data_IF_599143861349
#
_entry.id   IF_599143861349
#
_cell.length_a   1.000
_cell.length_b   1.000
_cell.length_c   1.000
_cell.angle_alpha   90.00
_cell.angle_beta   90.00
_cell.angle_gamma   90.00
#
_symmetry.space_group_name_H-M   'P 1'
#
loop_
_entity.id
_entity.type
_entity.pdbx_description
1 polymer ?
#
# COMPACT_ATOMS: atom_id res chain seq x y z
N UNK A 1 2.89 -8.85 5.78
CA UNK A 1 2.42 -7.70 5.45
C UNK A 1 4.71 -7.05 6.18
N UNK A 2 4.54 -7.41 6.94
CA UNK A 2 6.07 -6.87 8.00
C UNK A 2 7.79 -7.65 7.09
N UNK A 3 7.23 -8.50 6.57
CA UNK A 3 8.29 -9.65 5.72
C UNK A 3 8.37 -9.04 4.11
N UNK A 4 7.47 -8.72 3.47
CA UNK A 4 7.31 -7.60 2.56
C UNK A 4 7.56 -6.96 2.02
N UNK A 5 7.92 -5.65 3.73
CA UNK A 5 8.27 -4.63 3.89
C UNK A 5 9.57 -4.30 4.13
N UNK A 6 10.11 -5.53 4.96
CA UNK A 6 11.73 -5.38 5.74
C UNK A 6 12.32 -6.06 4.60
N UNK A 7 11.73 -6.55 3.47
CA UNK A 7 12.69 -6.97 2.42
C UNK A 7 12.53 -6.25 0.94
N UNK A 8 12.33 -4.94 1.41
CA UNK A 8 12.19 -4.04 -0.11
C UNK A 8 10.95 -4.19 -0.80
N UNK A 9 10.41 -5.82 -0.73
CA UNK A 9 9.58 -6.49 -1.95
C UNK A 9 8.28 -4.90 -2.39
N UNK A 10 7.65 -4.36 -1.19
CA UNK A 10 6.59 -3.78 -1.81
C UNK A 10 7.66 -2.31 -2.06
N UNK A 11 8.31 -1.98 -2.15
CA UNK A 11 9.38 -0.45 -2.35
C UNK A 11 9.30 -0.83 -4.46
N UNK A 12 10.24 -1.92 -4.34
CA UNK A 12 10.69 -3.20 -5.74
C UNK A 12 9.31 -2.69 -6.70
N UNK A 13 7.88 -3.39 -5.93
CA UNK A 13 6.64 -3.21 -6.75
C UNK A 13 6.30 -1.77 -7.50
N UNK A 14 6.50 -0.78 -6.40
CA UNK A 14 5.91 0.38 -6.51
C UNK A 14 7.52 1.46 -7.69
N UNK A 15 8.30 1.07 -7.57
CA UNK A 15 9.88 0.94 -8.29
C UNK A 15 9.69 1.29 -9.53
N UNK A 16 8.83 -0.73 -9.93
CA UNK A 16 8.59 -1.45 -11.37
C UNK A 16 7.40 -0.35 -12.19
N UNK A 17 6.31 -0.03 -11.27
CA UNK A 17 5.52 0.86 -12.11
C UNK A 17 6.02 2.18 -12.07
N UNK A 18 6.51 2.92 -11.12
CA UNK A 18 7.19 4.14 -11.41
C UNK A 18 8.33 4.14 -12.57
N UNK A 19 9.48 3.58 -12.57
CA UNK A 19 10.11 3.34 -13.64
C UNK A 19 9.43 3.23 -15.05
N UNK A 20 7.89 2.72 -15.47
CA UNK A 20 7.37 2.75 -16.59
C UNK A 20 6.34 3.66 -17.11
N UNK A 21 6.33 4.44 -16.15
CA UNK A 21 5.07 5.63 -16.52
C UNK A 21 5.47 6.98 -15.46
N UNK A 22 5.63 7.81 -17.17
CA UNK A 22 6.38 9.14 -16.99
C UNK A 22 5.99 9.80 -16.65
N UNK A 23 5.61 11.25 -16.59
CA UNK A 23 4.62 12.31 -16.24
C UNK A 23 3.97 12.48 -15.08
N UNK A 24 2.75 12.93 -15.22
CA UNK A 24 1.63 12.65 -14.37
C UNK A 24 1.13 11.58 -14.39
N UNK A 25 1.34 10.33 -15.21
CA UNK A 25 1.18 9.24 -15.53
C UNK A 25 1.76 8.33 -14.28
N UNK A 26 2.78 8.44 -13.94
CA UNK A 26 3.54 8.53 -13.00
C UNK A 26 2.59 8.38 -11.26
N UNK A 27 2.39 9.84 -11.27
CA UNK A 27 1.02 9.65 -9.88
C UNK A 27 0.02 8.89 -9.78
N UNK A 28 -0.53 8.59 -10.99
CA UNK A 28 -1.60 7.53 -10.81
C UNK A 28 -0.89 6.21 -11.09
N UNK A 29 0.08 5.98 -11.64
CA UNK A 29 0.57 4.76 -11.89
C UNK A 29 0.94 4.05 -10.45
N UNK A 30 2.25 5.07 -9.39
CA UNK A 30 1.96 5.03 -8.24
C UNK A 30 0.87 4.99 -7.37
N UNK A 31 -0.17 5.92 -7.90
CA UNK A 31 -1.52 5.59 -6.49
C UNK A 31 -1.78 4.23 -6.83
N UNK A 32 -2.42 3.70 -8.15
CA UNK A 32 -2.19 2.31 -8.29
C UNK A 32 -1.40 1.01 -7.66
N UNK A 33 -0.32 1.41 -7.45
CA UNK A 33 0.50 0.37 -6.92
C UNK A 33 -0.04 0.62 -5.47
N UNK A 34 0.39 1.20 -4.66
CA UNK A 34 -0.37 1.24 -3.70
C UNK A 34 -1.86 0.78 -3.09
N UNK A 35 -2.64 0.84 -4.32
CA UNK A 35 -4.29 0.83 -3.98
C UNK A 35 -4.11 -1.03 -4.34
N UNK A 36 -3.20 -1.86 -4.79
CA UNK A 36 -3.16 -2.97 -5.40
C UNK A 36 -2.81 -3.65 -4.29
N UNK A 37 -1.41 -2.79 -3.56
CA UNK A 37 -0.55 -3.46 -2.58
C UNK A 37 -1.78 -3.70 -1.06
N UNK A 38 -2.50 -2.14 -1.04
CA UNK A 38 -3.72 -1.91 0.16
C UNK A 38 -4.52 -3.03 -0.20
N UNK A 39 -4.86 -3.46 -1.33
CA UNK A 39 -6.61 -4.15 -1.54
C UNK A 39 -5.68 -5.80 -1.18
N UNK A 40 -5.00 -6.10 -1.54
CA UNK A 40 -3.68 -7.36 -1.02
C UNK A 40 -3.82 -8.25 0.18
N UNK A 41 -3.76 -6.65 1.33
CA UNK A 41 -3.65 -6.74 2.31
C UNK A 41 -2.17 -6.50 3.51
N UNK A 42 -1.58 -5.96 2.53
CA UNK A 42 -0.52 -4.78 3.29
C UNK A 42 -1.05 -3.65 4.18
N UNK A 43 0.04 -3.81 5.36
CA UNK A 43 -0.69 -2.81 6.20
C UNK A 43 -0.52 -1.16 5.82
N UNK A 44 -1.81 -0.42 5.96
CA UNK A 44 -1.85 0.58 5.36
C UNK A 44 -0.55 1.95 6.01
N UNK A 45 -0.77 1.87 7.13
CA UNK A 45 0.13 2.51 7.75
C UNK A 45 2.06 1.98 7.22
N UNK A 46 1.88 1.24 7.37
CA UNK A 46 3.47 0.78 6.04
C UNK A 46 3.74 1.17 5.08
N UNK A 47 2.53 1.03 4.38
CA UNK A 47 1.99 1.44 2.82
C UNK A 47 2.58 3.50 3.04
N UNK A 48 1.84 4.29 3.64
CA UNK A 48 2.43 5.55 3.79
C UNK A 48 3.83 5.54 3.91
N UNK A 49 4.40 4.91 4.55
CA UNK A 49 5.83 5.16 4.91
C UNK A 49 6.90 4.78 3.43
N UNK A 50 6.43 3.96 3.24
CA UNK A 50 7.02 3.33 1.54
C UNK A 50 6.54 4.19 0.31
N UNK A 51 5.41 4.31 0.39
CA UNK A 51 5.02 5.29 -0.63
C UNK A 51 5.47 6.62 -0.84
N UNK A 52 5.79 7.47 0.85
CA UNK A 52 6.20 8.79 0.42
C UNK A 52 6.98 9.14 -0.05
N UNK A 53 8.47 8.68 -0.06
CA UNK A 53 9.37 9.07 -0.77
C UNK A 53 9.39 8.29 -2.13
N UNK A 54 8.75 7.81 -2.89
CA UNK A 54 8.26 7.25 -3.88
C UNK A 54 7.57 8.98 -4.54
N UNK A 55 6.06 8.97 -3.71
CA UNK A 55 5.58 10.47 -4.53
C UNK A 55 6.70 11.92 -3.99
N UNK A 56 7.50 11.46 -3.61
CA UNK A 56 8.53 12.80 -3.22
C UNK A 56 9.08 12.89 -4.54
N UNK A 57 9.54 11.61 -5.07
CA UNK A 57 10.30 11.54 -6.42
C UNK A 57 9.26 11.71 -7.76
N UNK A 58 8.38 11.27 -7.76
CA UNK A 58 7.59 11.71 -8.67
C UNK A 58 6.83 13.45 -8.72
N UNK A 59 6.69 13.58 -7.52
CA UNK A 59 6.32 15.20 -7.13
C UNK A 59 7.13 15.86 -7.49
N UNK A 60 8.78 15.47 -7.34
CA UNK A 60 9.97 16.48 -7.70
C UNK A 60 9.72 16.62 -9.16
N UNK A 61 9.61 15.59 -10.18
CA UNK A 61 9.66 15.58 -11.52
C UNK A 61 8.47 16.13 -12.25
N UNK A 62 7.47 16.71 -11.66
CA UNK A 62 6.39 17.17 -11.80
C UNK A 62 6.14 18.61 -11.02
N UNK A 63 7.36 18.82 -10.63
CA UNK A 63 7.06 19.97 -9.96
C UNK A 63 6.00 21.01 -9.11
N UNK A 64 5.28 19.58 -8.19
CA UNK A 64 4.35 19.17 -7.10
C UNK A 64 4.05 20.00 -5.92
N UNK A 65 3.83 20.47 -5.22
CA UNK A 65 3.90 21.04 -3.84
C UNK A 65 3.96 19.69 -2.98
N UNK A 66 4.56 19.76 -2.30
CA UNK A 66 4.52 18.33 -1.58
C UNK A 66 3.44 18.12 -0.34
N UNK A 67 2.74 19.36 -0.12
CA UNK A 67 1.90 19.59 0.75
C UNK A 67 0.27 18.49 0.23
N UNK A 68 0.11 18.29 -1.01
CA UNK A 68 -0.54 17.24 -1.88
C UNK A 68 0.10 15.65 -1.85
N UNK A 69 0.89 15.88 -1.59
CA UNK A 69 1.17 14.21 -1.08
C UNK A 69 0.42 12.65 -0.26
N UNK A 70 0.51 13.63 1.11
CA UNK A 70 -0.49 12.82 2.37
C UNK A 70 -1.91 12.76 1.87
N UNK A 71 -2.81 13.57 0.58
CA UNK A 71 -3.83 13.89 0.09
C UNK A 71 -4.17 12.39 -0.93
N UNK A 72 -2.76 12.40 -1.73
CA UNK A 72 -2.10 11.50 -2.75
C UNK A 72 -1.99 10.17 -2.33
N UNK A 73 -1.24 9.96 -1.02
CA UNK A 73 -1.62 8.53 -0.11
C UNK A 73 -2.82 8.29 0.19
N UNK A 74 -3.30 8.97 1.06
CA UNK A 74 -4.73 8.47 1.86
C UNK A 74 -5.53 8.57 0.72
N UNK A 75 -6.10 8.73 -0.41
CA UNK A 75 -7.09 8.80 -1.39
C UNK A 75 -6.59 7.44 -2.20
N UNK A 76 -5.21 6.88 -2.00
CA UNK A 76 -4.88 5.29 -2.46
C UNK A 76 -4.88 4.82 -1.56
N UNK A 77 -4.99 4.47 -0.45
CA UNK A 77 -4.86 3.67 0.75
C UNK A 77 -6.12 3.47 1.48
N UNK A 78 -6.66 5.31 1.95
CA UNK A 78 -7.91 4.56 2.70
C UNK A 78 -9.23 3.94 2.38
N UNK A 79 -9.45 4.44 1.14
CA UNK A 79 -10.88 4.44 0.92
C UNK A 79 -11.04 3.11 -0.06
N UNK A 80 -9.77 2.90 -0.92
CA UNK A 80 -10.04 1.87 -1.95
C UNK A 80 -9.78 0.43 -1.92
N UNK A 81 -8.76 1.01 -1.03
CA UNK A 81 -8.48 -0.83 -0.85
C UNK A 81 -9.47 -2.00 0.06
N UNK A 82 -10.13 -0.96 1.11
CA UNK A 82 -11.29 -1.41 2.05
C UNK A 82 -12.67 -1.62 1.42
N UNK A 83 -12.88 -1.18 0.19
CA UNK A 83 -14.26 -0.71 -0.05
C UNK A 83 -14.39 -1.92 -1.26
N UNK A 84 -13.34 -2.44 -1.86
CA UNK A 84 -13.27 -3.87 -3.10
C UNK A 84 -13.87 -4.74 -2.57
N UNK A 85 -14.54 -5.68 -2.84
CA UNK A 85 -14.69 -6.84 -1.76
C UNK A 85 -13.39 -7.94 -1.91
N UNK A 86 -13.54 -8.96 -1.79
CA UNK A 86 -12.34 -9.71 -1.65
C UNK A 86 -11.01 -9.62 -0.95
N UNK A 87 -10.75 -8.32 -0.91
CA UNK A 87 -9.83 -8.10 0.48
C UNK A 87 -9.57 -8.41 1.57
N UNK A 88 -8.25 -9.14 1.62
CA UNK A 88 -7.43 -9.50 2.69
C UNK A 88 -7.86 -8.42 4.08
N UNK A 89 -7.58 -7.41 3.48
CA UNK A 89 -8.10 -5.98 4.98
C UNK A 89 -8.52 -6.30 5.88
N UNK A 90 -8.21 -6.26 7.39
CA UNK A 90 -8.94 -6.38 8.33
C UNK A 90 -10.02 -5.48 8.47
N UNK A 91 -10.27 -4.64 7.82
CA UNK A 91 -11.81 -4.07 7.59
C UNK A 91 -12.73 -4.94 6.90
N UNK A 92 -12.35 -5.68 6.22
CA UNK A 92 -13.61 -6.83 5.11
C UNK A 92 -13.42 -7.97 6.00
N UNK A 93 -12.30 -8.30 6.60
CA UNK A 93 -12.20 -9.44 7.18
C UNK A 93 -12.94 -9.65 8.30
N UNK A 94 -12.84 -8.46 9.32
CA UNK A 94 -13.16 -8.43 10.83
C UNK A 94 -14.68 -8.48 10.94
N UNK A 95 -15.69 -7.90 10.21
CA UNK A 95 -16.75 -8.16 9.99
C UNK A 95 -17.81 -9.81 9.56
N UNK A 96 -16.65 -10.67 8.95
CA UNK A 96 -16.89 -12.08 8.36
C UNK A 96 -17.06 -12.96 9.64
N UNK A 97 -16.79 -12.71 11.02
CA UNK A 97 -16.67 -13.05 12.24
C UNK A 97 -18.15 -12.98 12.70
N UNK A 98 -18.19 -11.48 13.03
CA UNK A 98 -19.61 -11.39 13.67
C UNK A 98 -20.73 -11.35 13.20
N UNK A 99 -20.81 -10.50 11.76
CA UNK A 99 -21.83 -10.91 10.95
C UNK A 99 -22.28 -12.31 10.11
N UNK A 100 -21.56 -13.48 9.96
CA UNK A 100 -21.72 -14.37 9.06
C UNK A 100 -21.84 -14.54 8.00
N UNK A 101 -20.94 -13.15 7.06
CA UNK A 101 -20.48 -12.77 5.90
C UNK A 101 -19.41 -13.67 5.50
N UNK A 102 -19.12 -13.09 4.13
CA UNK A 102 -18.17 -13.48 3.57
C UNK A 102 -16.97 -12.19 3.37
N UNK A 103 -16.17 -12.50 2.82
CA UNK A 103 -15.46 -11.17 2.07
C UNK A 103 -15.93 -10.62 0.51
N UNK A 104 -16.80 -11.48 -0.10
CA UNK A 104 -17.18 -10.96 -1.52
C UNK A 104 -18.50 -10.53 -1.01
N UNK A 105 -19.12 -10.02 0.05
CA UNK A 105 -20.40 -9.93 1.10
C UNK A 105 -20.80 -7.94 -0.14
N UNK A 106 -22.02 -8.09 -0.53
CA UNK A 106 -22.35 -6.81 -0.76
C UNK A 106 -21.19 -6.11 -2.05
N UNK A 107 -20.45 -7.36 -2.62
CA UNK A 107 -19.97 -6.93 -4.20
C UNK A 107 -20.31 -6.14 -5.22
N UNK A 108 -21.17 -6.38 -5.44
CA UNK A 108 -21.92 -4.79 -6.36
C UNK A 108 -21.95 -3.49 -5.76
N UNK A 109 -21.99 -3.79 -4.55
CA UNK A 109 -22.62 -2.26 -4.14
C UNK A 109 -21.09 -1.65 -3.25
N UNK A 110 -20.15 -2.54 -3.39
CA UNK A 110 -18.51 -2.55 -2.82
C UNK A 110 -17.63 -1.74 -4.01
N UNK A 111 -18.18 -2.75 -5.01
CA UNK A 111 -17.73 -2.16 -6.83
C UNK A 111 -17.92 -0.87 -6.78
N UNK A 112 -18.71 -0.35 -6.93
CA UNK A 112 -19.98 0.29 -7.14
C UNK A 112 -19.18 2.02 -6.78
N UNK A 113 -19.29 1.80 -5.20
CA UNK A 113 -19.12 2.40 -4.26
C UNK A 113 -17.12 2.88 -4.24
N UNK A 114 -16.60 1.99 -4.95
CA UNK A 114 -15.15 1.86 -4.78
C UNK A 114 -14.62 2.56 -6.21
N UNK A 115 -15.55 2.47 -7.18
CA UNK A 115 -15.67 3.18 -8.46
C UNK A 115 -15.66 4.57 -8.85
N UNK A 116 -16.68 4.47 -7.83
CA UNK A 116 -17.35 6.12 -7.67
C UNK A 116 -16.59 7.36 -6.89
N UNK A 117 -16.08 6.51 -5.69
CA UNK A 117 -15.21 7.22 -4.78
C UNK A 117 -13.80 7.59 -5.54
N UNK A 118 -13.15 6.99 -6.25
CA UNK A 118 -12.02 6.81 -6.67
C UNK A 118 -12.32 8.08 -7.87
N UNK A 119 -13.44 7.74 -8.75
CA UNK A 119 -13.55 9.09 -9.98
C UNK A 119 -13.56 10.16 -9.04
N UNK A 120 -14.72 10.71 -8.09
CA UNK A 120 -14.54 11.82 -7.31
C UNK A 120 -12.85 12.28 -6.75
N UNK A 121 -12.36 11.31 -5.79
CA UNK A 121 -10.74 11.72 -5.93
C UNK A 121 -9.90 11.83 -6.71
N UNK A 122 -9.93 11.62 -8.06
CA UNK A 122 -8.96 11.40 -9.01
C UNK A 122 -9.32 12.98 -9.54
N UNK A 123 -10.84 13.21 -9.67
CA UNK A 123 -11.27 14.66 -10.10
C UNK A 123 -10.76 15.98 -8.82
N UNK A 124 -10.87 15.57 -7.77
CA UNK A 124 -10.57 16.50 -6.71
C UNK A 124 -9.13 16.74 -6.76
N UNK A 125 -8.12 15.62 -7.07
CA UNK A 125 -6.80 15.77 -6.86
C UNK A 125 -6.58 16.41 -8.09
N UNK A 126 -6.73 16.14 -9.14
CA UNK A 126 -6.81 16.88 -10.51
C UNK A 126 -6.92 18.13 -10.52
N UNK A 127 -7.92 18.84 -9.71
CA UNK A 127 -8.38 19.86 -9.62
C UNK A 127 -7.43 20.30 -9.04
N UNK A 128 -7.11 20.23 -7.42
CA UNK A 128 -5.92 20.71 -6.45
C UNK A 128 -4.26 20.89 -7.62
N UNK A 129 -4.44 19.62 -8.49
CA UNK A 129 -2.89 19.88 -9.00
C UNK A 129 -2.65 21.10 -9.98
N UNK A 130 -3.71 21.53 -10.56
CA UNK A 130 -4.07 22.81 -11.89
C UNK A 130 -4.48 24.04 -11.13
N UNK A 131 -4.73 24.09 -9.64
CA UNK A 131 -4.48 24.96 -8.37
C UNK A 131 -3.03 25.27 -8.09
N UNK A 132 -2.61 24.32 -7.86
CA UNK A 132 -0.97 24.08 -7.16
C UNK A 132 -0.15 25.36 -8.51
N UNK A 133 -0.29 24.47 -9.74
CA UNK A 133 0.45 24.70 -11.01
C UNK A 133 -0.26 26.52 -11.32
N UNK A 134 -1.36 26.60 -11.28
CA UNK A 134 -1.62 28.19 -11.69
C UNK A 134 -1.37 29.13 -10.38
N UNK A 135 -1.02 28.64 -9.14
CA UNK A 135 -0.52 29.55 -7.96
C UNK A 135 0.83 29.56 -8.17
N UNK A 136 1.76 28.72 -8.76
CA UNK A 136 2.90 28.57 -9.31
C UNK A 136 4.09 27.86 -8.13
N UNK A 137 2.80 26.84 -7.22
CA UNK A 137 3.57 26.37 -6.22
C UNK A 137 4.00 25.35 -6.66
N UNK A 138 5.56 25.14 -6.30
CA UNK A 138 6.46 24.46 -6.85
C UNK A 138 6.62 23.16 -6.08
N UNK A 139 7.57 21.99 -6.27
CA UNK A 139 8.39 21.22 -5.09
C UNK A 139 9.74 22.19 -4.56
N UNK A 140 9.29 22.23 -2.96
CA UNK A 140 10.39 22.57 -2.32
C UNK A 140 11.28 21.38 -1.87
N UNK A 141 13.01 21.75 -2.12
CA UNK A 141 13.84 20.63 -1.56
C UNK A 141 14.47 21.18 -0.42
N UNK A 142 14.10 20.58 0.75
CA UNK A 142 14.69 20.87 2.39
C UNK A 142 15.66 19.26 2.32
N UNK A 143 17.05 20.05 3.15
CA UNK A 143 17.80 18.72 3.78
C UNK A 143 17.52 17.47 4.03
N UNK A 144 16.57 17.22 4.71
CA UNK A 144 16.07 16.29 5.27
C UNK A 144 14.62 15.54 3.96
N UNK A 145 14.67 16.02 3.28
CA UNK A 145 13.69 15.49 2.00
C UNK A 145 14.58 15.22 0.97
N UNK A 146 15.89 15.60 0.37
CA UNK A 146 17.18 15.07 -0.10
C UNK A 146 17.65 13.85 0.73
N UNK A 147 17.64 13.73 1.86
CA UNK A 147 17.85 12.74 2.79
C UNK A 147 17.33 11.37 2.23
N UNK A 148 16.19 11.56 2.60
CA UNK A 148 15.11 10.68 2.46
C UNK A 148 14.79 9.96 1.06
N UNK A 149 14.73 10.75 0.18
CA UNK A 149 14.97 9.98 -1.38
C UNK A 149 16.54 9.69 -1.84
N UNK A 150 17.25 9.97 -1.32
CA UNK A 150 18.44 9.50 -1.11
C UNK A 150 18.48 7.86 -0.91
N UNK A 151 18.23 8.16 0.13
CA UNK A 151 18.03 7.01 1.03
C UNK A 151 16.70 5.58 0.19
N UNK A 152 15.85 6.55 -0.43
CA UNK A 152 15.01 5.57 -0.93
C UNK A 152 15.35 5.06 -2.29
N UNK A 153 16.41 5.43 -2.72
CA UNK A 153 16.94 5.19 -4.22
C UNK A 153 18.23 4.60 -4.17
N UNK A 154 19.01 4.64 -3.32
CA UNK A 154 19.86 3.68 -2.46
C UNK A 154 19.41 2.19 -1.78
N UNK A 155 17.71 2.37 -1.67
CA UNK A 155 17.40 1.05 -1.28
C UNK A 155 17.80 0.00 -2.12
N UNK A 156 18.63 -1.48 -1.67
CA UNK A 156 18.10 -2.42 -2.35
C UNK A 156 16.76 -2.82 -2.19
N UNK A 157 16.52 -3.92 -3.69
CA UNK A 157 15.19 -4.00 -3.80
C UNK A 157 15.37 -5.67 -4.37
N UNK A 158 14.15 -6.27 -3.68
CA UNK A 158 14.18 -7.70 -4.50
C UNK A 158 13.69 -7.52 -5.78
N UNK A 159 14.17 -8.71 -6.81
CA UNK A 159 13.67 -8.55 -8.02
C UNK A 159 11.71 -8.18 -8.24
N UNK A 160 11.66 -7.64 -9.29
CA UNK A 160 9.77 -6.73 -9.03
C UNK A 160 8.61 -8.00 -8.86
N UNK A 161 9.00 -8.91 -9.96
CA UNK A 161 8.60 -10.30 -10.23
C UNK A 161 7.93 -11.38 -8.63
N UNK A 162 8.99 -11.27 -7.96
CA UNK A 162 9.22 -11.96 -6.41
C UNK A 162 7.84 -11.53 -5.69
N UNK A 163 7.87 -9.92 -5.84
CA UNK A 163 6.89 -9.56 -5.12
C UNK A 163 5.68 -9.77 -4.99
N UNK A 164 5.23 -9.99 -6.20
CA UNK A 164 3.88 -10.06 -6.68
C UNK A 164 3.38 -11.51 -6.33
N UNK A 165 4.06 -12.72 -6.48
CA UNK A 165 3.97 -14.43 -6.25
C UNK A 165 3.51 -14.39 -4.99
N UNK A 166 3.85 -13.82 -3.60
CA UNK A 166 2.59 -14.11 -2.78
C UNK A 166 1.41 -13.58 -2.41
N UNK A 167 1.53 -11.97 -3.32
CA UNK A 167 0.20 -11.46 -3.39
C UNK A 167 -0.73 -12.02 -4.27
N UNK A 168 -0.12 -12.93 -5.16
CA UNK A 168 -0.99 -13.27 -6.31
C UNK A 168 -1.21 -14.83 -5.14
N UNK A 169 -0.81 -15.57 -4.80
CA UNK A 169 -1.54 -16.72 -3.55
C UNK A 169 -2.33 -16.59 -2.90
N UNK A 170 -1.74 -15.38 -1.94
CA UNK A 170 -2.97 -14.65 -0.92
C UNK A 170 -4.35 -14.89 -1.60
N UNK A 171 -4.53 -13.80 -2.78
CA UNK A 171 -5.99 -13.44 -3.66
C UNK A 171 -6.19 -14.85 -3.98
N UNK A 172 -5.54 -15.47 -4.91
CA UNK A 172 -6.09 -17.11 -5.15
C UNK A 172 -6.31 -17.83 -3.69
N UNK A 173 -5.83 -18.19 -2.75
CA UNK A 173 -6.31 -18.75 -2.05
C UNK A 173 -7.38 -18.78 -1.07
N UNK A 174 -7.85 -17.09 -0.84
CA UNK A 174 -9.28 -16.47 0.06
C UNK A 174 -10.21 -16.58 -1.75
N UNK A 175 -9.95 -16.30 -2.27
CA UNK A 175 -11.03 -16.19 -3.47
C UNK A 175 -11.33 -17.07 -4.44
N UNK A 176 -10.39 -17.89 -4.58
CA UNK A 176 -10.48 -18.75 -5.70
C UNK A 176 -11.02 -20.12 -4.56
N UNK A 177 -10.16 -20.65 -3.53
CA UNK A 177 -10.34 -21.42 -2.80
C UNK A 177 -11.09 -21.67 -1.83
N UNK A 178 -11.38 -20.14 -1.32
CA UNK A 178 -11.85 -19.82 -0.06
C UNK A 178 -11.53 -20.28 1.38
N UNK A 179 -10.35 -20.69 1.24
CA UNK A 179 -9.63 -20.96 2.18
C UNK A 179 -10.01 -19.88 3.54
N UNK A 180 -9.82 -20.90 4.77
CA UNK A 180 -9.55 -19.62 5.64
C UNK A 180 -8.70 -18.64 5.95
N UNK A 181 -9.30 -17.23 6.30
CA UNK A 181 -8.38 -16.40 5.96
C UNK A 181 -7.04 -16.07 7.15
N UNK A 182 -6.48 -16.92 7.99
CA UNK A 182 -5.23 -17.12 9.18
C UNK A 182 -4.40 -18.22 8.48
N UNK A 183 -5.44 -19.04 7.58
CA UNK A 183 -4.84 -20.31 6.69
C UNK A 183 -3.84 -19.52 5.57
N UNK A 184 -4.70 -19.16 5.25
CA UNK A 184 -4.44 -18.24 3.50
C UNK A 184 -3.05 -17.28 4.16
N UNK A 185 -3.23 -16.54 5.16
CA UNK A 185 -1.70 -15.34 5.48
C UNK A 185 -1.18 -16.26 5.79
N UNK A 186 -1.01 -17.44 6.75
CA UNK A 186 -0.07 -18.13 6.91
C UNK A 186 0.90 -18.71 5.32
N UNK A 187 -0.19 -19.32 5.01
CA UNK A 187 1.24 -19.97 3.49
C UNK A 187 1.49 -18.86 2.62
N UNK A 188 0.83 -17.73 2.70
CA UNK A 188 1.24 -16.71 2.11
C UNK A 188 2.36 -16.06 2.98
N UNK A 189 2.85 -15.73 4.31
CA UNK A 189 3.50 -15.42 5.18
C UNK A 189 4.76 -16.40 4.91
N UNK A 190 4.79 -17.94 4.61
CA UNK A 190 5.33 -18.74 4.38
C UNK A 190 6.31 -18.82 3.38
N UNK A 191 5.38 -18.39 2.34
CA UNK A 191 5.76 -18.49 0.71
C UNK A 191 7.10 -16.77 0.94
N UNK A 192 6.60 -15.99 1.55
CA UNK A 192 7.58 -14.88 1.36
C UNK A 192 8.82 -14.85 2.41
N UNK A 193 8.83 -15.97 3.20
CA UNK A 193 10.13 -16.32 3.90
C UNK A 193 10.88 -17.08 2.98
N UNK A 194 10.45 -17.94 1.94
CA UNK A 194 11.28 -18.83 0.96
C UNK A 194 11.56 -17.72 0.25
N UNK A 195 10.81 -16.91 -0.34
CA UNK A 195 11.15 -16.22 -1.77
C UNK A 195 12.35 -15.53 -1.12
N UNK A 196 12.01 -14.71 -0.27
CA UNK A 196 13.46 -13.75 0.56
C UNK A 196 14.18 -14.20 1.40
N UNK A 197 14.60 -15.50 1.46
CA UNK A 197 15.36 -15.59 3.06
C UNK A 197 16.60 -15.16 1.97
N UNK A 198 17.24 -15.36 1.45
CA UNK A 198 18.32 -14.79 1.12
C UNK A 198 18.57 -13.16 0.71
N UNK A 199 17.51 -12.56 0.33
CA UNK A 199 17.93 -11.21 0.15
C UNK A 199 17.20 -10.60 1.72
N UNK A 200 16.86 -10.78 2.70
CA UNK A 200 16.67 -10.54 4.08
C UNK A 200 17.80 -10.34 4.85
N UNK A 201 18.52 -9.24 5.06
CA UNK A 201 19.11 -9.11 6.90
C UNK A 201 18.12 -9.25 7.92
N UNK A 202 19.12 -9.73 8.87
CA UNK A 202 18.42 -9.93 10.22
C UNK A 202 17.22 -10.58 10.40
N UNK A 203 17.05 -11.93 9.97
CA UNK A 203 15.63 -12.70 9.59
C UNK A 203 14.90 -12.55 11.13
N UNK A 204 15.33 -12.70 12.11
CA UNK A 204 15.15 -12.60 13.66
C UNK A 204 13.69 -11.37 13.58
N UNK A 205 14.40 -10.56 13.32
CA UNK A 205 14.00 -8.61 13.83
C UNK A 205 13.04 -8.59 12.84
N UNK A 206 12.39 -9.41 11.69
CA UNK A 206 11.04 -9.13 10.90
C UNK A 206 10.34 -9.82 11.70
N UNK A 207 10.34 -10.78 12.71
CA UNK A 207 9.36 -11.49 12.99
C UNK A 207 8.87 -10.48 14.55
N UNK A 208 10.21 -10.19 15.10
CA UNK A 208 9.85 -9.33 16.21
C UNK A 208 9.05 -7.83 16.00
N UNK A 209 9.39 -7.16 14.45
CA UNK A 209 9.12 -6.10 13.88
C UNK A 209 7.67 -6.22 13.84
N UNK A 210 7.15 -7.49 13.20
CA UNK A 210 5.87 -7.69 12.64
C UNK A 210 4.97 -8.07 13.91
N UNK A 211 5.62 -8.55 15.30
CA UNK A 211 4.73 -8.55 16.51
C UNK A 211 4.59 -7.14 17.20
N UNK A 212 5.75 -6.45 17.17
CA UNK A 212 5.26 -5.07 17.75
C UNK A 212 4.89 -4.36 17.35
N UNK A 213 4.80 -4.15 15.95
CA UNK A 213 3.10 -3.34 14.87
C UNK A 213 1.80 -4.26 15.08
N UNK A 214 1.90 -5.58 15.51
CA UNK A 214 0.97 -6.22 15.68
C UNK A 214 -0.42 -5.58 17.02
N UNK A 215 1.83 -5.47 18.02
CA UNK A 215 0.84 -5.27 19.24
C UNK A 215 0.35 -3.89 19.52
N UNK A 216 1.07 -3.26 18.30
CA UNK A 216 0.76 -1.41 18.47
C UNK A 216 -0.86 -1.18 18.09
N UNK A 217 -1.11 -1.97 16.70
CA UNK A 217 -2.18 -1.61 16.41
C UNK A 217 -3.57 -2.19 17.07
N UNK A 218 -3.05 -3.07 18.54
CA UNK A 218 -4.34 -3.59 19.29
C UNK A 218 -4.03 -2.75 20.36
N UNK A 219 -3.29 -2.58 20.29
CA UNK A 219 -2.94 -1.34 21.69
C UNK A 219 -3.68 0.25 21.11
N UNK A 220 -3.18 0.39 20.15
CA UNK A 220 -4.38 1.55 19.54
C UNK A 220 -5.43 1.34 19.79
N UNK A 221 -5.98 0.20 19.14
CA UNK A 221 -7.68 -0.07 18.81
C UNK A 221 -8.15 -0.06 20.45
N UNK A 222 -7.54 -0.63 21.31
CA UNK A 222 -7.97 -0.74 22.55
C UNK A 222 -8.19 1.00 23.40
N UNK A 223 -6.99 1.53 23.20
CA UNK A 223 -7.30 2.87 24.13
C UNK A 223 -8.08 3.78 22.60
N UNK A 224 -9.12 3.29 22.06
CA UNK A 224 -10.07 4.35 21.63
C UNK A 224 -11.54 3.44 22.11
N UNK A 225 -11.46 2.69 22.94
CA UNK A 225 -12.77 1.74 23.30
C UNK A 225 -12.64 2.49 24.73
N UNK A 226 -11.57 2.91 25.94
CA UNK A 226 -11.48 3.48 26.53
C UNK A 226 -11.89 4.59 26.78
#
# INVERSE_FOLDING_TARGET
>A
ASIMEGSGAAAAFAKMIYSKVGGRGAIYGCMLAVLILGYIGVNGWALMFIAYPIFLCVFKQENLPRWLIPGVIYTSLAYNSSMFPGSPSILNVLPTQYLGTDTMAASGLGIATGVFSSILCIIYLEYEFRKAKKNNDGFVITPDIAEKMKAFEELETVKPWRSVVPMILLFVLLNVFKVNVNIAIILASFCCVILYWNTTPKKLNLIDDGVKRASMVIMNLSLIHI
#
